data_IF_824978659525
#
_entry.id   IF_824978659525
#
_cell.length_a   1.000
_cell.length_b   1.000
_cell.length_c   1.000
_cell.angle_alpha   90.00
_cell.angle_beta   90.00
_cell.angle_gamma   90.00
#
_symmetry.space_group_name_H-M   'P 1'
#
loop_
_entity.id
_entity.type
_entity.pdbx_description
1 polymer ?
#
# COMPACT_ATOMS: atom_id res chain seq x y z
N UNK A 1 22.68 45.72 47.52
CA UNK A 1 23.49 44.10 48.07
C UNK A 1 22.56 43.09 47.47
N UNK A 2 22.01 42.94 45.76
CA UNK A 2 21.29 42.31 45.54
C UNK A 2 21.83 41.75 44.19
N UNK A 3 20.69 40.31 44.20
CA UNK A 3 20.86 39.24 42.65
C UNK A 3 21.59 38.34 43.02
N UNK A 4 21.66 37.13 42.82
CA UNK A 4 19.88 36.44 42.08
C UNK A 4 20.87 35.00 42.43
N UNK A 5 19.64 33.99 43.14
CA UNK A 5 19.84 32.59 43.20
C UNK A 5 18.89 32.42 42.95
N UNK A 6 18.06 32.14 41.60
CA UNK A 6 17.14 31.73 40.98
C UNK A 6 17.18 30.21 40.00
N UNK A 7 17.29 28.89 40.69
CA UNK A 7 17.24 27.79 40.21
C UNK A 7 15.91 27.28 39.32
N UNK A 8 16.18 27.48 37.82
CA UNK A 8 15.07 27.06 37.65
C UNK A 8 15.22 25.85 37.01
N UNK A 9 14.15 24.90 37.88
CA UNK A 9 14.08 23.35 37.47
C UNK A 9 13.48 22.59 36.58
N UNK A 10 13.67 22.28 35.07
CA UNK A 10 13.35 21.67 34.25
C UNK A 10 12.12 20.78 34.34
N UNK A 11 10.97 21.37 34.29
CA UNK A 11 9.59 20.20 34.37
C UNK A 11 10.33 18.59 33.33
N UNK A 12 9.72 17.71 33.86
CA UNK A 12 9.59 16.68 33.32
C UNK A 12 8.64 16.65 31.36
N UNK A 13 9.22 16.91 30.38
CA UNK A 13 8.59 16.85 29.73
C UNK A 13 6.94 15.20 29.48
N UNK A 14 5.92 15.34 29.53
CA UNK A 14 5.23 14.40 28.88
C UNK A 14 5.34 13.94 27.57
N UNK A 15 5.52 12.24 27.30
CA UNK A 15 5.41 11.98 25.97
C UNK A 15 4.07 12.49 25.13
N UNK A 16 4.54 13.55 24.50
CA UNK A 16 2.97 13.35 23.46
C UNK A 16 2.53 12.24 23.28
N UNK A 17 1.78 11.40 23.37
CA UNK A 17 1.20 10.25 22.73
C UNK A 17 0.21 10.86 21.33
N UNK A 18 0.77 11.57 20.34
CA UNK A 18 0.08 11.34 19.27
C UNK A 18 -0.65 9.92 18.37
N UNK A 19 -1.83 10.19 19.31
CA UNK A 19 -2.84 8.93 18.41
C UNK A 19 -2.77 9.33 17.07
N UNK A 20 -2.07 8.98 16.59
CA UNK A 20 -2.29 8.21 15.20
C UNK A 20 -3.02 6.92 15.38
N UNK A 21 -3.84 7.12 15.30
CA UNK A 21 -5.15 5.94 14.93
C UNK A 21 -4.90 5.81 13.66
N UNK A 22 -4.05 4.87 13.35
CA UNK A 22 -3.37 3.81 12.39
C UNK A 22 -4.59 3.11 11.63
N UNK A 23 -5.20 3.95 10.92
CA UNK A 23 -6.24 3.20 10.31
C UNK A 23 -5.30 1.86 9.31
N UNK A 24 -5.36 0.64 10.09
CA UNK A 24 -4.98 -0.58 9.87
C UNK A 24 -4.77 -0.58 8.38
N UNK A 25 -3.97 -0.59 7.73
CA UNK A 25 -3.45 -1.39 6.08
C UNK A 25 -3.92 -2.71 6.49
N UNK A 26 -4.87 -3.18 5.63
CA UNK A 26 -5.32 -4.50 5.47
C UNK A 26 -4.61 -4.75 4.32
N UNK A 27 -3.38 -6.12 4.33
CA UNK A 27 -2.68 -6.54 3.34
C UNK A 27 -3.16 -7.93 2.69
N UNK A 28 -3.12 -8.06 1.69
CA UNK A 28 -3.83 -9.31 1.18
C UNK A 28 -2.55 -9.95 0.24
N UNK A 29 -2.07 -11.51 0.36
CA UNK A 29 -0.53 -11.87 -0.63
C UNK A 29 -1.03 -12.68 -1.15
N UNK A 30 -0.77 -12.94 -2.53
CA UNK A 30 -1.53 -13.53 -3.20
C UNK A 30 -0.03 -14.52 -3.81
N UNK A 31 -0.51 -15.93 -3.46
CA UNK A 31 1.16 -16.60 -4.16
C UNK A 31 0.81 -16.54 -5.73
N UNK A 32 1.95 -16.49 -6.25
CA UNK A 32 2.54 -16.58 -7.58
C UNK A 32 3.68 -17.48 -7.67
N UNK A 33 3.16 -18.32 -9.12
CA UNK A 33 3.93 -19.37 -9.41
C UNK A 33 5.27 -18.81 -9.46
N UNK A 34 6.64 -19.30 -10.14
CA UNK A 34 7.89 -18.67 -10.45
C UNK A 34 7.62 -17.96 -12.15
N UNK A 35 6.53 -18.36 -12.63
CA UNK A 35 6.48 -18.45 -14.40
C UNK A 35 5.45 -17.03 -14.30
N UNK A 36 4.78 -16.83 -12.74
CA UNK A 36 3.38 -15.39 -12.96
C UNK A 36 3.80 -14.43 -12.78
N UNK A 37 5.38 -14.85 -11.76
CA UNK A 37 5.62 -13.68 -11.28
C UNK A 37 7.11 -12.98 -12.40
N UNK A 38 7.28 -13.41 -13.16
CA UNK A 38 8.49 -13.20 -14.20
C UNK A 38 7.42 -12.86 -15.17
N UNK A 39 6.28 -13.04 -15.61
CA UNK A 39 5.30 -13.11 -16.22
C UNK A 39 5.08 -11.12 -15.74
N UNK A 40 4.57 -10.77 -14.83
CA UNK A 40 4.28 -9.55 -13.87
C UNK A 40 5.56 -8.91 -14.23
N UNK A 41 6.53 -9.15 -13.77
CA UNK A 41 7.71 -8.49 -13.70
C UNK A 41 8.19 -7.70 -15.42
N UNK A 42 7.79 -8.80 -16.19
CA UNK A 42 7.62 -8.10 -17.60
C UNK A 42 7.44 -7.47 -17.91
N UNK A 43 5.61 -7.40 -17.85
CA UNK A 43 4.75 -6.67 -18.06
C UNK A 43 4.70 -5.61 -17.57
N UNK A 44 5.21 -4.88 -16.20
CA UNK A 44 5.73 -3.96 -15.31
C UNK A 44 6.61 -3.17 -15.97
N UNK A 45 7.61 -3.68 -16.53
CA UNK A 45 8.84 -2.81 -17.13
C UNK A 45 7.78 -2.49 -18.33
N UNK A 46 7.38 -2.87 -19.31
CA UNK A 46 6.63 -2.84 -20.76
C UNK A 46 5.44 -1.60 -19.91
N UNK A 47 4.92 -1.98 -18.94
CA UNK A 47 3.85 -1.03 -18.87
C UNK A 47 4.39 0.59 -18.37
N UNK A 48 5.58 0.10 -17.38
CA UNK A 48 6.26 1.52 -17.15
C UNK A 48 7.04 2.47 -18.25
N UNK A 49 7.18 1.84 -19.26
CA UNK A 49 8.15 2.25 -20.47
C UNK A 49 7.05 2.93 -21.05
N UNK A 50 5.86 2.45 -21.34
CA UNK A 50 4.04 2.81 -22.26
C UNK A 50 3.72 4.48 -21.70
N UNK A 51 3.90 4.32 -20.09
CA UNK A 51 3.70 5.36 -19.43
C UNK A 51 4.52 6.10 -18.91
N UNK A 52 6.09 6.00 -19.75
CA UNK A 52 6.66 7.08 -18.93
C UNK A 52 7.35 7.52 -17.73
N UNK A 53 7.13 6.09 -17.07
CA UNK A 53 7.26 6.18 -15.82
C UNK A 53 8.60 5.27 -15.16
N UNK A 54 9.19 5.78 -14.53
CA UNK A 54 10.67 4.85 -13.75
C UNK A 54 10.03 3.39 -13.19
N UNK A 55 8.40 3.56 -12.95
CA UNK A 55 8.78 2.06 -12.56
C UNK A 55 7.06 1.60 -12.37
N UNK A 56 6.45 0.63 -12.71
CA UNK A 56 5.21 0.16 -12.14
C UNK A 56 5.43 -0.91 -10.98
N UNK A 57 4.90 -0.90 -9.60
CA UNK A 57 4.86 -1.80 -8.53
C UNK A 57 4.37 -2.59 -8.95
N UNK A 58 4.34 -3.73 -7.84
CA UNK A 58 3.35 -4.58 -7.47
C UNK A 58 2.11 -4.08 -7.07
N UNK A 59 2.43 -2.99 -6.80
CA UNK A 59 0.99 -2.39 -5.64
C UNK A 59 0.19 -2.10 -6.11
N UNK A 60 1.02 -0.76 -7.27
CA UNK A 60 -0.02 0.10 -7.94
C UNK A 60 -0.81 -0.87 -8.99
N UNK A 61 -0.59 -2.39 -9.63
CA UNK A 61 -0.87 -3.09 -10.26
C UNK A 61 -2.07 -3.65 -9.33
N UNK A 62 -1.83 -4.32 -8.32
CA UNK A 62 -2.57 -5.26 -7.53
C UNK A 62 -3.72 -4.27 -6.99
N UNK A 63 -3.72 -3.18 -6.60
CA UNK A 63 -4.65 -1.68 -6.36
C UNK A 63 -5.86 -1.46 -7.56
N UNK A 64 -5.21 -0.75 -8.08
CA UNK A 64 -5.58 -1.17 -9.74
C UNK A 64 -6.38 -2.19 -10.70
N UNK A 65 -6.04 -3.31 -10.01
CA UNK A 65 -6.94 -4.56 -10.26
C UNK A 65 -8.11 -4.42 -9.78
N UNK A 66 -8.09 -4.42 -8.26
CA UNK A 66 -8.61 -4.47 -6.73
C UNK A 66 -10.08 -2.91 -7.55
N UNK A 67 -9.85 -1.80 -7.83
CA UNK A 67 -10.51 -1.03 -7.74
C UNK A 67 -11.38 -0.89 -9.01
N UNK A 68 -11.23 -1.59 -10.25
CA UNK A 68 -11.36 -1.88 -11.37
C UNK A 68 -12.43 -3.38 -10.96
N UNK A 69 -11.59 -4.28 -10.27
CA UNK A 69 -12.41 -5.27 -10.00
C UNK A 69 -14.04 -5.05 -9.24
N UNK A 70 -14.18 -3.93 -8.54
CA UNK A 70 -14.53 -3.09 -7.25
C UNK A 70 -15.97 -2.13 -7.94
N UNK A 71 -15.61 -1.70 -9.42
CA UNK A 71 -16.31 -0.80 -10.06
C UNK A 71 -16.70 -0.86 -11.08
N UNK A 72 -16.43 -2.01 -11.95
CA UNK A 72 -16.52 -2.76 -13.19
C UNK A 72 -17.52 -3.81 -12.86
N UNK A 73 -19.03 -3.86 -13.26
CA UNK A 73 -19.68 -5.32 -12.86
C UNK A 73 -19.52 -6.35 -13.69
N UNK A 74 -18.86 -5.79 -15.22
CA UNK A 74 -18.63 -6.77 -16.64
C UNK A 74 -17.28 -7.97 -15.91
N UNK A 75 -16.43 -7.19 -15.24
CA UNK A 75 -15.26 -7.29 -15.01
C UNK A 75 -15.42 -8.58 -13.37
N UNK A 76 -15.91 -7.87 -12.99
CA UNK A 76 -16.78 -8.75 -11.42
C UNK A 76 -17.19 -10.17 -12.16
N UNK A 77 -18.23 -9.90 -13.22
CA UNK A 77 -19.12 -11.02 -13.22
C UNK A 77 -17.79 -11.99 -14.40
N UNK A 78 -17.10 -11.78 -15.09
CA UNK A 78 -15.77 -12.46 -15.60
C UNK A 78 -15.05 -12.89 -14.88
N UNK A 79 -14.53 -12.28 -13.65
CA UNK A 79 -13.44 -13.13 -12.38
C UNK A 79 -14.69 -14.04 -11.92
N UNK A 80 -15.71 -13.96 -11.76
CA UNK A 80 -16.81 -14.97 -11.09
C UNK A 80 -16.82 -16.13 -11.79
N UNK A 81 -16.58 -15.90 -13.04
CA UNK A 81 -16.88 -17.15 -14.17
C UNK A 81 -16.11 -17.81 -14.15
N UNK A 82 -14.80 -16.96 -14.21
CA UNK A 82 -13.51 -17.57 -14.18
C UNK A 82 -13.03 -18.54 -13.12
N UNK A 83 -13.44 -18.33 -11.65
CA UNK A 83 -13.39 -18.62 -10.34
C UNK A 83 -14.22 -19.96 -10.44
N UNK A 84 -15.36 -19.53 -10.95
CA UNK A 84 -16.41 -21.15 -10.52
C UNK A 84 -16.07 -22.24 -12.20
N UNK A 85 -15.29 -21.87 -13.37
CA UNK A 85 -14.68 -22.64 -13.98
C UNK A 85 -13.33 -23.68 -13.52
N UNK A 86 -12.70 -22.85 -12.28
CA UNK A 86 -11.82 -23.24 -11.96
C UNK A 86 -11.59 -24.17 -10.68
N UNK A 87 -12.55 -24.38 -10.05
CA UNK A 87 -13.56 -24.97 -8.93
C UNK A 87 -13.57 -26.18 -9.52
#
# INVERSE_FOLDING_TARGET
MDSTGNRIAAAPTEPVSIGRTRSGRTRRTVDLSPAQHRALDIWQRDAADRLGLARVTGQEVLSALVDQLLADPKLSAQITHTIRTRR
#
